data_IF_073443190544
#
_entry.id   IF_073443190544
#
_cell.length_a   1.000
_cell.length_b   1.000
_cell.length_c   1.000
_cell.angle_alpha   90.00
_cell.angle_beta   90.00
_cell.angle_gamma   90.00
#
_symmetry.space_group_name_H-M   'P 1'
#
loop_
_entity.id
_entity.type
_entity.pdbx_description
1 polymer ?
#
# COMPACT_ATOMS: atom_id res chain seq x y z
N UNK A 1 -7.39 -45.40 28.16
CA UNK A 1 -6.89 -44.02 28.98
C UNK A 1 -5.39 -44.31 27.97
N UNK A 2 -4.80 -45.01 27.93
CA UNK A 2 -3.26 -45.05 26.33
C UNK A 2 -2.88 -43.98 25.34
N UNK A 3 -4.23 -44.32 24.51
CA UNK A 3 -4.74 -43.90 22.99
C UNK A 3 -4.63 -42.69 22.67
N UNK A 4 -5.66 -41.90 24.34
CA UNK A 4 -5.51 -40.82 24.28
C UNK A 4 -4.35 -39.76 24.62
N UNK A 5 -3.08 -39.94 25.22
CA UNK A 5 -1.96 -39.62 25.22
C UNK A 5 -1.00 -39.88 24.07
N UNK A 6 -1.38 -40.69 23.79
CA UNK A 6 -0.80 -41.00 22.30
C UNK A 6 -0.94 -40.33 20.95
N UNK A 7 -2.53 -39.81 21.16
CA UNK A 7 -2.56 -38.99 20.19
C UNK A 7 -2.14 -37.53 20.36
N UNK A 8 -2.05 -37.17 21.56
CA UNK A 8 -1.96 -35.54 22.35
C UNK A 8 -0.01 -35.62 21.91
N UNK A 9 0.59 -36.51 21.87
CA UNK A 9 2.16 -36.60 21.63
C UNK A 9 2.67 -36.58 20.48
N UNK A 10 1.94 -37.46 19.65
CA UNK A 10 1.59 -37.03 17.93
C UNK A 10 1.41 -36.08 17.52
N UNK A 11 0.33 -34.87 17.84
CA UNK A 11 -0.15 -33.70 17.60
C UNK A 11 0.85 -32.91 18.25
N UNK A 12 1.54 -33.27 19.23
CA UNK A 12 2.42 -31.84 19.83
C UNK A 12 3.85 -31.77 19.00
N UNK A 13 4.22 -33.47 18.95
CA UNK A 13 5.42 -33.32 18.09
C UNK A 13 5.65 -32.86 16.79
N UNK A 14 4.52 -32.98 16.23
CA UNK A 14 4.00 -32.15 14.64
C UNK A 14 3.78 -30.59 14.74
N UNK A 15 3.21 -30.02 15.52
CA UNK A 15 3.27 -29.34 16.06
C UNK A 15 4.05 -28.30 16.42
N UNK A 16 4.97 -28.70 17.32
CA UNK A 16 5.88 -28.02 17.64
C UNK A 16 6.79 -27.58 16.32
N UNK A 17 7.37 -28.09 16.08
CA UNK A 17 8.18 -27.74 15.11
C UNK A 17 7.55 -26.68 14.14
N UNK A 18 6.51 -26.77 14.07
CA UNK A 18 5.63 -26.65 13.27
C UNK A 18 5.78 -24.69 13.35
N UNK A 19 5.16 -24.40 14.89
CA UNK A 19 5.05 -23.22 15.23
C UNK A 19 6.20 -22.74 15.69
N UNK A 20 7.21 -23.48 16.08
CA UNK A 20 8.66 -22.55 16.08
C UNK A 20 8.60 -21.84 14.99
N UNK A 21 9.04 -23.14 13.50
CA UNK A 21 8.82 -22.18 12.34
C UNK A 21 8.32 -20.88 11.68
N UNK A 22 7.39 -21.13 12.56
CA UNK A 22 6.24 -19.81 11.82
C UNK A 22 6.48 -19.03 12.98
N UNK A 23 6.72 -19.22 14.27
CA UNK A 23 7.27 -18.24 15.40
C UNK A 23 8.52 -17.09 14.65
N UNK A 24 9.78 -18.17 14.62
CA UNK A 24 10.54 -17.52 13.66
C UNK A 24 10.52 -16.43 12.27
N UNK A 25 9.96 -17.10 11.06
CA UNK A 25 9.18 -16.06 10.37
C UNK A 25 8.18 -15.05 10.65
N UNK A 26 7.70 -14.83 12.05
CA UNK A 26 7.15 -13.81 12.44
C UNK A 26 7.88 -12.91 12.64
N UNK A 27 9.27 -13.42 13.63
CA UNK A 27 10.57 -11.88 13.89
C UNK A 27 10.92 -11.76 12.48
N UNK A 28 10.97 -12.48 11.70
CA UNK A 28 11.40 -11.96 10.34
C UNK A 28 10.97 -10.98 9.75
N UNK A 29 9.69 -11.17 9.48
CA UNK A 29 8.34 -10.49 8.93
C UNK A 29 8.31 -9.00 9.76
N UNK A 30 8.36 -9.24 10.93
CA UNK A 30 8.57 -8.31 12.12
C UNK A 30 9.69 -6.96 11.60
N UNK A 31 11.11 -7.86 11.45
CA UNK A 31 11.95 -6.43 11.05
C UNK A 31 12.06 -6.25 9.75
N UNK A 32 11.57 -7.04 8.77
CA UNK A 32 11.54 -6.81 7.16
C UNK A 32 10.57 -5.47 7.39
N UNK A 33 9.47 -5.53 7.74
CA UNK A 33 8.25 -4.13 8.11
C UNK A 33 9.15 -3.09 8.88
N UNK A 34 10.09 -2.94 9.84
CA UNK A 34 10.87 -2.26 10.51
C UNK A 34 11.96 -1.86 9.34
N UNK A 35 12.32 -2.11 8.68
CA UNK A 35 13.72 -2.03 7.82
C UNK A 35 12.88 -1.25 6.80
N UNK A 36 11.76 -1.45 6.23
CA UNK A 36 11.01 -0.59 5.18
C UNK A 36 10.22 0.64 5.88
N UNK A 37 10.13 0.93 6.84
CA UNK A 37 9.82 1.93 7.92
C UNK A 37 11.28 2.54 8.38
N UNK A 38 11.79 2.06 8.33
CA UNK A 38 13.23 2.98 8.48
C UNK A 38 13.70 3.57 7.57
N UNK A 39 13.70 2.60 6.64
CA UNK A 39 14.04 3.32 4.75
C UNK A 39 13.14 4.38 4.21
N UNK A 40 11.78 4.02 4.36
CA UNK A 40 11.03 5.19 4.59
C UNK A 40 11.35 6.30 5.19
N UNK A 41 11.24 6.53 6.35
CA UNK A 41 11.35 7.85 7.06
C UNK A 41 13.11 8.45 6.90
N UNK A 42 13.97 7.50 5.98
CA UNK A 42 15.55 8.10 5.90
C UNK A 42 15.15 9.13 4.60
N UNK A 43 14.14 8.67 3.80
CA UNK A 43 13.81 9.06 2.38
C UNK A 43 12.40 10.35 2.87
N UNK A 44 11.76 10.20 3.21
CA UNK A 44 10.77 11.47 3.30
C UNK A 44 11.19 12.59 4.24
N UNK A 45 12.87 12.56 5.13
CA UNK A 45 13.40 13.54 5.86
C UNK A 45 14.25 14.08 4.98
N UNK A 46 14.47 13.57 3.44
CA UNK A 46 15.29 14.46 2.67
C UNK A 46 14.17 15.65 1.82
N UNK A 47 14.85 16.97 1.45
CA UNK A 47 14.09 17.55 0.78
C UNK A 47 13.68 17.45 -0.46
N UNK A 48 12.97 18.06 -0.60
CA UNK A 48 11.85 17.74 -1.79
C UNK A 48 12.46 18.15 -3.26
N UNK A 49 12.84 17.27 -3.95
CA UNK A 49 13.31 17.63 -5.47
C UNK A 49 12.62 18.09 -6.53
N UNK A 50 12.20 19.10 -7.62
CA UNK A 50 12.19 19.08 -8.55
C UNK A 50 11.72 17.72 -9.38
N UNK A 51 10.29 17.74 -9.09
CA UNK A 51 9.84 16.57 -10.16
C UNK A 51 10.23 16.73 -11.87
N UNK A 52 10.91 15.79 -12.41
CA UNK A 52 11.22 15.71 -14.16
C UNK A 52 11.36 14.33 -14.04
N UNK A 53 10.24 14.15 -15.45
CA UNK A 53 10.00 13.07 -16.46
C UNK A 53 11.16 12.49 -16.50
N UNK A 54 12.09 12.44 -16.80
CA UNK A 54 13.46 11.99 -17.42
C UNK A 54 14.46 11.54 -16.26
N UNK A 55 14.23 11.85 -14.71
CA UNK A 55 14.96 11.01 -14.05
C UNK A 55 14.34 10.01 -12.98
N UNK A 56 15.07 9.21 -12.57
CA UNK A 56 14.57 7.80 -12.06
C UNK A 56 14.44 8.40 -10.66
N UNK A 57 13.04 8.15 -10.37
CA UNK A 57 13.00 8.38 -8.59
C UNK A 57 12.93 7.18 -7.88
N UNK A 58 13.38 6.88 -6.56
CA UNK A 58 12.90 6.17 -5.41
C UNK A 58 11.81 6.24 -5.43
N UNK A 59 11.29 5.04 -4.82
CA UNK A 59 10.04 5.51 -4.18
C UNK A 59 9.63 5.66 -2.79
N UNK A 60 8.56 6.73 -2.45
CA UNK A 60 8.61 7.51 -1.50
C UNK A 60 9.58 9.21 -1.44
N UNK A 61 10.36 9.15 -2.59
CA UNK A 61 11.36 10.40 -2.54
C UNK A 61 10.15 11.88 -2.46
N UNK A 62 10.37 12.53 -1.80
CA UNK A 62 9.64 13.64 -1.67
C UNK A 62 10.14 14.65 -2.51
N UNK A 63 8.92 15.52 -3.96
CA UNK A 63 9.01 15.96 -5.02
C UNK A 63 8.40 17.00 -4.78
N UNK A 64 8.59 18.48 -6.07
CA UNK A 64 7.83 18.97 -5.62
C UNK A 64 7.65 19.57 -7.31
N UNK A 65 6.46 19.97 -7.81
CA UNK A 65 6.13 20.38 -8.98
C UNK A 65 5.61 21.69 -9.12
N UNK A 66 5.39 22.45 -10.41
CA UNK A 66 3.87 23.65 -10.41
C UNK A 66 3.47 23.26 -11.90
N UNK A 67 2.10 23.72 -11.83
CA UNK A 67 1.34 23.57 -12.90
C UNK A 67 0.30 23.67 -12.71
N UNK A 68 -0.92 23.07 -13.06
CA UNK A 68 -2.49 23.03 -13.43
C UNK A 68 -3.19 21.37 -13.17
N UNK A 69 -4.23 21.45 -12.34
CA UNK A 69 -5.14 19.92 -12.74
C UNK A 69 -5.96 20.58 -14.13
N UNK A 70 -6.01 19.30 -14.66
CA UNK A 70 -6.79 19.99 -15.84
C UNK A 70 -8.28 18.81 -15.50
N UNK A 71 -9.45 19.23 -16.50
CA UNK A 71 -10.51 18.11 -16.03
C UNK A 71 -10.79 16.62 -15.88
N UNK A 72 -9.65 16.34 -16.32
CA UNK A 72 -9.52 14.41 -16.52
C UNK A 72 -9.20 14.16 -14.88
N UNK A 73 -10.46 13.13 -14.24
CA UNK A 73 -10.40 12.10 -13.08
C UNK A 73 -11.02 10.90 -13.25
N UNK A 74 -9.75 9.92 -12.75
CA UNK A 74 -10.07 8.52 -13.02
C UNK A 74 -10.22 8.08 -11.56
N UNK A 75 -10.79 7.35 -11.70
CA UNK A 75 -11.53 6.56 -10.45
C UNK A 75 -11.25 5.25 -10.45
N UNK A 76 -10.30 3.95 -9.85
CA UNK A 76 -9.96 2.95 -9.93
C UNK A 76 -10.75 2.12 -8.45
N UNK A 77 -12.02 1.74 -9.25
CA UNK A 77 -12.89 1.37 -8.01
C UNK A 77 -12.18 -0.44 -8.34
N UNK A 78 -12.71 -0.90 -6.92
CA UNK A 78 -12.70 -1.63 -6.40
C UNK A 78 -11.43 -1.80 -5.36
N UNK A 79 -11.22 -0.21 -5.05
CA UNK A 79 -10.30 -0.09 -3.90
C UNK A 79 -10.51 -0.41 -2.74
N UNK A 80 -9.84 -1.32 -1.75
CA UNK A 80 -10.13 -1.87 -0.70
C UNK A 80 -9.17 -0.85 0.17
N UNK A 81 -9.68 0.36 1.24
CA UNK A 81 -8.68 1.07 1.86
C UNK A 81 -9.04 0.12 3.47
N UNK A 82 -8.43 0.35 4.54
CA UNK A 82 -8.46 -0.86 5.83
C UNK A 82 -9.73 -1.48 5.75
N UNK A 83 -10.31 -2.22 4.90
CA UNK A 83 -11.48 -3.00 5.46
C UNK A 83 -12.55 -2.54 4.25
N UNK A 84 -12.41 -1.23 4.01
CA UNK A 84 -13.66 -0.51 3.40
C UNK A 84 -13.29 -0.61 1.60
N UNK A 85 -14.49 -0.42 1.08
CA UNK A 85 -14.77 -0.35 -0.46
C UNK A 85 -15.40 0.16 -0.91
N UNK A 86 -14.30 0.93 -1.80
CA UNK A 86 -14.34 2.66 -2.44
C UNK A 86 -13.89 2.67 -3.73
N UNK A 87 -13.03 4.10 -3.89
CA UNK A 87 -12.68 4.27 -5.04
C UNK A 87 -11.34 4.76 -4.63
N UNK A 88 -9.68 4.84 -5.59
CA UNK A 88 -8.86 6.15 -5.40
C UNK A 88 -9.01 6.46 -6.58
N UNK A 89 -8.81 8.04 -6.41
CA UNK A 89 -8.73 8.77 -7.45
C UNK A 89 -7.46 9.19 -7.36
N UNK A 90 -7.46 9.25 -8.80
CA UNK A 90 -6.10 9.89 -9.43
C UNK A 90 -6.65 11.20 -10.38
N UNK A 91 -6.17 12.30 -10.02
CA UNK A 91 -5.85 13.73 -11.00
C UNK A 91 -4.79 13.81 -11.97
N UNK A 92 -5.72 14.32 -13.38
CA UNK A 92 -4.39 14.58 -14.18
C UNK A 92 -3.93 15.62 -14.13
N UNK A 93 -2.52 15.94 -13.53
CA UNK A 93 -1.76 17.12 -13.94
C UNK A 93 -0.97 17.54 -14.59
N UNK A 94 -0.98 18.70 -15.19
CA UNK A 94 -0.30 19.03 -16.49
C UNK A 94 0.87 20.22 -15.38
N UNK A 95 2.71 19.65 -15.83
CA UNK A 95 3.15 20.70 -15.48
C UNK A 95 3.70 22.15 -16.49
N UNK A 96 4.44 22.98 -15.79
CA UNK A 96 4.60 23.97 -16.62
C UNK A 96 5.15 23.37 -18.34
N UNK A 97 6.11 22.32 -17.76
CA UNK A 97 6.85 22.08 -18.80
C UNK A 97 6.00 20.82 -19.78
N UNK A 98 5.01 21.24 -19.92
CA UNK A 98 3.55 20.42 -20.68
C UNK A 98 3.56 19.16 -20.81
N UNK A 99 3.96 18.40 -19.17
CA UNK A 99 4.14 17.02 -19.21
C UNK A 99 2.87 16.42 -18.53
N UNK A 100 2.75 14.84 -18.44
CA UNK A 100 1.23 14.72 -18.02
C UNK A 100 1.54 13.90 -16.81
N UNK A 101 1.05 13.85 -15.41
CA UNK A 101 1.19 13.03 -14.45
C UNK A 101 -0.17 12.79 -13.87
N UNK A 102 -0.35 11.59 -13.07
CA UNK A 102 -1.45 11.30 -12.33
C UNK A 102 -1.46 11.70 -11.43
N UNK A 103 -1.97 12.43 -10.30
CA UNK A 103 -1.72 12.88 -8.75
C UNK A 103 -2.68 12.12 -8.07
N UNK A 104 -1.93 10.76 -7.05
CA UNK A 104 -3.18 10.58 -6.37
C UNK A 104 -3.91 11.15 -5.10
N UNK A 105 -5.06 11.84 -5.05
CA UNK A 105 -5.57 12.59 -4.44
C UNK A 105 -6.28 11.90 -3.24
N UNK A 106 -6.15 10.66 -3.17
CA UNK A 106 -6.71 10.00 -2.01
C UNK A 106 -7.78 8.65 -2.64
N UNK A 107 -8.63 8.25 -1.45
CA UNK A 107 -9.48 7.24 -1.26
C UNK A 107 -11.26 7.95 -0.99
N UNK A 108 -11.96 7.53 -1.30
CA UNK A 108 -13.43 7.64 -1.47
C UNK A 108 -14.20 6.39 -0.98
N UNK A 109 -14.47 6.41 0.71
CA UNK A 109 -15.57 5.31 1.08
C UNK A 109 -16.45 5.07 0.17
N UNK A 110 -17.12 3.84 -0.54
CA UNK A 110 -17.81 3.93 -1.40
C UNK A 110 -18.92 3.69 -0.17
N UNK A 111 -20.11 4.71 0.61
CA UNK A 111 -21.41 4.48 1.33
C UNK A 111 -22.40 3.94 0.65
N UNK A 112 -22.95 3.12 1.25
CA UNK A 112 -23.98 2.08 0.42
C UNK A 112 -25.64 2.63 -0.29
N UNK A 113 -25.32 3.64 -0.57
CA UNK A 113 -25.82 4.91 -1.33
C UNK A 113 -25.60 5.54 -2.85
N UNK A 114 -24.78 5.51 -3.24
CA UNK A 114 -24.00 5.79 -5.07
C UNK A 114 -24.02 4.53 -6.05
N UNK A 115 -24.99 4.25 -6.46
CA UNK A 115 -25.81 3.45 -7.50
C UNK A 115 -26.16 4.93 -8.19
N UNK A 116 -25.03 5.14 -9.08
CA UNK A 116 -25.33 6.24 -9.98
C UNK A 116 -24.10 6.76 -10.70
N UNK A 117 -23.07 6.00 -10.76
CA UNK A 117 -22.26 6.89 -11.76
C UNK A 117 -21.58 5.59 -12.87
N UNK A 118 -22.68 5.28 -13.90
CA UNK A 118 -22.39 4.70 -14.96
C UNK A 118 -23.20 5.39 -15.89
N UNK A 119 -23.33 6.36 -16.69
CA UNK A 119 -23.94 6.99 -17.42
C UNK A 119 -22.63 8.07 -17.88
N UNK A 120 -21.78 8.21 -18.47
CA UNK A 120 -21.62 8.92 -20.18
C UNK A 120 -20.52 7.75 -20.80
#
# INVERSE_FOLDING_TARGET
MSRFKRNILIFSIIFMPITFSLGLWQVDRANQKTEIINNYDSIISKPAVEFKIENDFINWQPVYLTGEFTDIILYEDNALLSGKAGFKIYHLFRTIDNSYIFIHRGFIEAKNHQKRFTNY
#
